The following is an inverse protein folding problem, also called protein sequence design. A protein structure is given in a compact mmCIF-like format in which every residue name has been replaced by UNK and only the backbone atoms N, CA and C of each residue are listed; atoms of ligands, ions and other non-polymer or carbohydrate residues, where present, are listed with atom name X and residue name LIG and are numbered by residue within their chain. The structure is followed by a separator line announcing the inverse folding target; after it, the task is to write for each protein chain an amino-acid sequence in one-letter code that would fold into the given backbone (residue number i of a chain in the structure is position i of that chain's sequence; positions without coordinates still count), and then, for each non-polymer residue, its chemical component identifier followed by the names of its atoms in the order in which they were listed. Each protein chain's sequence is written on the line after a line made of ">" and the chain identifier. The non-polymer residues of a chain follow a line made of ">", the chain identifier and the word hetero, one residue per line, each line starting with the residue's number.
data_IF_396711805778
#
_entry.id   IF_396711805778
#
_cell.length_a   1.000
_cell.length_b   1.000
_cell.length_c   1.000
_cell.angle_alpha   90.00
_cell.angle_beta   90.00
_cell.angle_gamma   90.00
#
_symmetry.space_group_name_H-M   'P 1'
#
loop_
_entity.id
_entity.type
_entity.pdbx_description
1 polymer ?
#
# COMPACT_ATOMS: atom_id res chain seq x y z
N UNK A 1 -26.30 -25.99 4.88
CA UNK A 1 -25.00 -25.92 4.74
C UNK A 1 -24.17 -24.90 3.62
N UNK A 2 -24.35 -24.14 2.94
CA UNK A 2 -24.39 -23.84 1.61
C UNK A 2 -23.68 -22.26 2.10
N UNK A 3 -23.56 -21.61 3.43
CA UNK A 3 -23.28 -20.32 3.58
C UNK A 3 -21.86 -20.91 3.98
N UNK A 4 -21.42 -21.57 4.54
CA UNK A 4 -19.92 -21.50 5.32
C UNK A 4 -18.76 -21.70 4.35
N UNK A 5 -18.82 -22.34 2.86
CA UNK A 5 -17.64 -22.66 2.14
C UNK A 5 -17.41 -20.85 1.45
N UNK A 6 -19.00 -20.49 1.52
CA UNK A 6 -18.39 -18.96 0.39
C UNK A 6 -17.95 -18.31 1.50
N UNK A 7 -18.10 -18.04 2.85
CA UNK A 7 -17.21 -17.28 3.84
C UNK A 7 -15.30 -17.50 3.88
N UNK A 8 -15.27 -18.69 3.79
CA UNK A 8 -13.74 -19.49 3.67
C UNK A 8 -13.26 -18.63 2.18
N UNK A 9 -13.94 -18.67 1.26
CA UNK A 9 -13.48 -18.15 -0.27
C UNK A 9 -13.19 -17.33 0.05
N UNK A 10 -14.03 -16.05 0.20
CA UNK A 10 -14.02 -14.47 0.79
C UNK A 10 -12.78 -14.34 1.29
N UNK A 11 -12.95 -14.62 2.94
CA UNK A 11 -11.59 -14.72 3.38
C UNK A 11 -10.01 -14.95 2.98
N UNK A 12 -10.28 -15.88 1.82
CA UNK A 12 -9.18 -16.43 1.52
C UNK A 12 -8.59 -15.42 0.70
N UNK A 13 -9.82 -14.60 -0.75
CA UNK A 13 -9.84 -13.73 -1.35
C UNK A 13 -8.62 -12.71 -0.64
N UNK A 14 -9.28 -12.09 0.23
CA UNK A 14 -8.96 -10.40 0.92
C UNK A 14 -8.02 -10.75 1.51
N UNK A 15 -7.63 -11.76 2.07
CA UNK A 15 -5.83 -11.80 1.98
C UNK A 15 -4.91 -12.12 1.38
N UNK A 16 -5.13 -12.71 0.41
CA UNK A 16 -4.33 -12.81 -0.72
C UNK A 16 -3.80 -11.41 -1.69
N UNK A 17 -5.44 -10.64 -1.30
CA UNK A 17 -5.71 -9.02 -2.04
C UNK A 17 -4.55 -8.41 -1.18
N UNK A 18 -4.43 -8.33 0.16
CA UNK A 18 -4.19 -7.87 0.99
C UNK A 18 -2.62 -8.02 1.31
N UNK A 19 -2.14 -9.10 1.53
CA UNK A 19 -0.54 -9.23 1.30
C UNK A 19 0.21 -9.58 -0.22
N UNK A 20 -0.97 -9.46 -1.36
CA UNK A 20 -0.23 -9.11 -2.89
C UNK A 20 0.06 -7.71 -3.00
N UNK A 21 -1.01 -6.67 -2.20
CA UNK A 21 -0.69 -5.38 -2.50
C UNK A 21 0.29 -5.03 -1.30
N UNK A 22 0.50 -5.14 -0.51
CA UNK A 22 1.48 -5.08 0.39
C UNK A 22 2.96 -5.56 -0.17
N UNK A 23 3.25 -6.36 -0.80
CA UNK A 23 4.58 -7.14 -1.58
C UNK A 23 4.68 -6.04 -2.17
N UNK A 24 3.83 -6.19 -3.72
CA UNK A 24 3.67 -5.06 -4.87
C UNK A 24 4.59 -3.66 -4.10
N UNK A 25 3.83 -3.19 -3.12
CA UNK A 25 4.22 -2.01 -2.79
C UNK A 25 5.47 -1.45 -1.83
N UNK A 26 5.92 -2.39 -1.04
CA UNK A 26 7.29 -2.92 -0.74
C UNK A 26 8.43 -2.84 -1.82
N UNK A 27 8.11 -3.88 -2.86
CA UNK A 27 8.77 -3.95 -3.70
C UNK A 27 9.40 -2.82 -4.84
N UNK A 28 8.22 -1.99 -4.85
CA UNK A 28 8.21 -0.88 -5.53
C UNK A 28 8.94 0.39 -4.50
N UNK A 29 8.87 0.69 -3.54
CA UNK A 29 9.46 1.28 -2.72
C UNK A 29 10.69 1.33 -2.22
N UNK A 30 10.97 0.09 -2.46
CA UNK A 30 12.71 -0.35 -2.46
C UNK A 30 13.75 -0.31 -3.36
N UNK A 31 12.54 0.01 -5.02
CA UNK A 31 13.68 0.48 -5.85
C UNK A 31 13.25 1.73 -6.24
N UNK A 32 12.29 2.24 -5.55
CA UNK A 32 12.04 4.09 -5.31
C UNK A 32 12.94 4.60 -4.74
N UNK A 33 12.85 4.33 -3.38
CA UNK A 33 13.62 5.16 -2.03
C UNK A 33 15.02 4.52 -2.47
N UNK A 34 15.97 5.96 -2.38
CA UNK A 34 16.85 6.27 -2.06
C UNK A 34 18.00 5.74 -1.27
N UNK A 35 18.93 5.39 -0.78
CA UNK A 35 19.45 5.37 0.71
C UNK A 35 20.16 6.40 1.02
N UNK A 36 20.69 6.72 0.08
CA UNK A 36 21.62 8.01 0.05
C UNK A 36 20.39 9.37 0.04
N UNK A 37 20.36 10.47 1.05
CA UNK A 37 20.12 11.16 1.05
C UNK A 37 20.93 12.42 0.33
N UNK A 38 20.96 13.11 -0.78
CA UNK A 38 21.10 14.40 -1.11
C UNK A 38 20.51 15.52 -1.51
N UNK A 39 21.53 16.42 -0.38
CA UNK A 39 20.75 17.92 0.28
C UNK A 39 21.58 18.90 -0.29
N UNK A 40 21.46 20.01 -1.43
CA UNK A 40 21.86 21.17 -1.83
C UNK A 40 21.92 22.23 -0.83
N UNK A 41 22.74 22.38 0.12
CA UNK A 41 22.54 23.69 0.79
C UNK A 41 22.32 24.85 0.32
N UNK A 42 22.01 25.60 0.94
CA UNK A 42 21.62 27.26 0.52
C UNK A 42 23.01 28.02 -0.16
N UNK A 43 24.13 27.41 0.03
CA UNK A 43 25.42 28.33 -0.25
C UNK A 43 26.12 27.38 -1.26
N UNK A 44 25.36 26.20 -2.04
CA UNK A 44 25.37 25.28 -3.03
C UNK A 44 26.46 24.48 -2.94
N UNK A 45 26.96 23.98 -2.22
CA UNK A 45 27.63 22.82 -1.52
C UNK A 45 26.30 21.49 -1.58
N UNK A 46 26.68 20.30 -1.44
CA UNK A 46 25.83 19.07 -1.70
C UNK A 46 26.64 18.68 -0.50
N UNK A 47 25.48 18.26 0.52
CA UNK A 47 25.91 17.03 1.62
C UNK A 47 24.89 16.28 1.05
N UNK A 48 25.62 14.61 1.38
CA UNK A 48 25.51 13.38 1.26
C UNK A 48 25.39 12.81 2.76
N UNK A 49 23.79 12.03 2.89
CA UNK A 49 24.08 11.38 4.37
C UNK A 49 23.21 9.72 3.96
N UNK A 50 23.82 9.23 4.13
CA UNK A 50 23.44 7.68 4.46
C UNK A 50 22.35 7.36 5.45
N UNK A 51 21.23 6.72 5.18
CA UNK A 51 20.68 6.40 6.22
C UNK A 51 21.11 4.60 6.47
N UNK A 52 20.93 4.63 7.81
CA UNK A 52 21.79 3.20 8.44
C UNK A 52 20.74 2.41 8.06
N UNK A 53 21.27 0.78 7.17
CA UNK A 53 20.29 -0.68 6.98
C UNK A 53 18.83 -0.96 7.20
N UNK A 54 19.24 -0.80 8.68
CA UNK A 54 17.67 -0.73 9.85
C UNK A 54 16.86 0.34 9.12
N UNK A 55 17.29 1.64 9.61
CA UNK A 55 16.59 2.23 9.46
C UNK A 55 15.62 2.58 8.27
N UNK A 56 16.33 2.31 7.19
CA UNK A 56 15.94 2.18 5.64
C UNK A 56 14.96 1.34 5.95
N UNK A 57 15.64 0.05 6.22
CA UNK A 57 14.29 -1.07 6.27
C UNK A 57 13.08 -0.87 6.81
N UNK A 58 12.88 -0.45 8.04
CA UNK A 58 11.92 0.03 9.03
C UNK A 58 11.20 1.70 8.11
N UNK A 59 12.22 2.38 7.33
CA UNK A 59 11.30 3.69 6.62
C UNK A 59 10.16 2.92 5.57
N UNK A 60 11.41 2.27 4.49
CA UNK A 60 10.29 1.22 3.73
C UNK A 60 9.30 0.35 4.36
N UNK A 61 8.94 -0.35 5.09
CA UNK A 61 8.22 -0.94 5.89
C UNK A 61 6.70 -0.35 6.49
N UNK A 62 7.29 0.95 7.15
CA UNK A 62 6.48 1.68 7.39
C UNK A 62 5.24 2.49 6.15
N UNK A 63 6.12 2.86 5.21
CA UNK A 63 5.20 3.13 3.86
C UNK A 63 5.00 2.06 3.37
N UNK A 64 4.87 0.97 3.19
CA UNK A 64 4.36 -0.37 2.80
C UNK A 64 3.15 -0.26 3.42
N UNK A 65 3.47 -0.29 4.67
CA UNK A 65 2.10 -0.54 5.73
C UNK A 65 0.90 0.80 4.70
N UNK A 66 1.42 1.64 5.27
CA UNK A 66 0.81 3.16 5.41
C UNK A 66 0.00 2.93 4.16
N UNK A 67 0.47 2.69 2.61
CA UNK A 67 0.01 2.66 1.50
C UNK A 67 -0.98 1.87 0.77
N UNK A 68 -0.72 0.44 1.65
CA UNK A 68 -1.59 -0.63 1.40
C UNK A 68 -2.95 -0.48 2.42
N UNK A 69 -2.40 0.08 3.51
CA UNK A 69 -3.75 0.67 3.80
C UNK A 69 -4.83 1.77 3.62
N UNK A 70 -4.17 2.72 2.56
CA UNK A 70 -4.90 3.79 1.96
C UNK A 70 -5.70 2.84 0.79
N UNK A 71 -4.73 2.00 -0.41
CA UNK A 71 -5.34 1.33 -1.06
C UNK A 71 -6.62 0.10 -0.54
N UNK A 72 -6.07 -0.53 0.54
CA UNK A 72 -7.78 -0.64 0.85
C UNK A 72 -8.70 -0.08 1.61
N UNK A 73 -8.88 0.92 2.01
CA UNK A 73 -9.65 2.01 1.89
C UNK A 73 -10.52 2.74 1.14
N UNK A 74 -9.33 2.76 0.05
CA UNK A 74 -9.83 3.20 -1.57
C UNK A 74 -10.63 2.08 -2.33
N UNK A 75 -9.75 0.94 -2.23
CA UNK A 75 -10.66 -0.40 -2.44
C UNK A 75 -12.20 -0.45 -2.19
N UNK A 76 -12.61 -0.27 -0.75
CA UNK A 76 -13.87 -0.40 -0.05
C UNK A 76 -14.60 0.95 -0.56
N UNK A 77 -14.56 1.83 -0.92
CA UNK A 77 -14.99 3.24 -0.92
C UNK A 77 -15.51 3.05 -2.27
N UNK A 78 -14.59 2.89 -3.32
CA UNK A 78 -15.03 2.37 -5.19
C UNK A 78 -15.84 1.54 -4.96
N UNK A 79 -16.09 0.17 -4.36
CA UNK A 79 -16.88 -0.77 -3.82
C UNK A 79 -18.37 -0.04 -3.47
N UNK A 80 -18.17 0.62 -2.52
CA UNK A 80 -19.28 1.07 -1.66
C UNK A 80 -20.03 2.35 -2.91
N UNK A 81 -19.22 2.83 -3.77
CA UNK A 81 -19.74 3.69 -4.85
C UNK A 81 -20.27 2.86 -5.60
N UNK A 82 -19.60 2.17 -6.53
CA UNK A 82 -20.25 0.93 -7.20
C UNK A 82 -21.55 0.34 -7.35
N UNK A 83 -21.82 0.00 -5.92
CA UNK A 83 -23.08 -0.72 -5.21
C UNK A 83 -23.76 0.66 -5.10
N UNK A 84 -23.83 2.19 -5.12
CA UNK A 84 -24.63 3.13 -4.88
C UNK A 84 -25.29 3.20 -6.14
N UNK A 85 -24.20 3.41 -6.86
CA UNK A 85 -24.64 3.78 -8.20
C UNK A 85 -25.79 2.08 -9.29
N UNK A 86 -25.35 1.16 -8.83
CA UNK A 86 -26.45 0.08 -9.08
C UNK A 86 -27.72 0.01 -8.61
N UNK A 87 -28.16 0.86 -7.30
CA UNK A 87 -29.40 0.89 -6.91
C UNK A 87 -30.23 1.79 -7.47
N UNK A 88 -29.75 2.97 -8.01
CA UNK A 88 -29.88 4.02 -8.78
C UNK A 88 -30.75 3.70 -10.24
N UNK A 89 -29.95 2.72 -10.81
CA UNK A 89 -30.40 2.27 -12.26
C UNK A 89 -31.84 1.21 -12.12
N UNK A 90 -31.83 0.90 -10.98
CA UNK A 90 -33.12 -0.04 -10.58
C UNK A 90 -34.27 0.76 -10.04
N UNK A 91 -34.00 2.21 -9.76
CA UNK A 91 -34.96 3.19 -9.48
C UNK A 91 -35.67 4.17 -10.75
#
# INVERSE_FOLDING_TARGET
>A
MIGKGREIVIKKVLVKTGTYSFIISFLALLIILDRTETSENADGMTSTWEISYADYFFMILQRSIKITFAAIVVAFLIKLFIRNKKGSIML
#
